data_IF_861837261135
#
_entry.id   IF_861837261135
#
_cell.length_a   1.000
_cell.length_b   1.000
_cell.length_c   1.000
_cell.angle_alpha   90.00
_cell.angle_beta   90.00
_cell.angle_gamma   90.00
#
_symmetry.space_group_name_H-M   'P 1'
#
loop_
_entity.id
_entity.type
_entity.pdbx_description
1 polymer ?
#
# COMPACT_ATOMS: atom_id res chain seq x y z
N UNK A 1 -9.30 2.62 16.63
CA UNK A 1 -8.63 4.06 16.53
C UNK A 1 -7.35 3.87 16.16
N UNK A 2 -6.72 2.88 17.28
CA UNK A 2 -4.89 3.17 16.96
C UNK A 2 -4.82 2.53 15.86
N UNK A 3 -5.07 1.84 14.62
CA UNK A 3 -5.16 0.68 13.61
C UNK A 3 -4.60 2.49 12.98
N UNK A 4 -6.24 3.23 12.56
CA UNK A 4 -5.65 4.73 12.37
C UNK A 4 -5.07 5.48 12.66
N UNK A 5 -4.60 5.42 13.76
CA UNK A 5 -3.59 6.45 14.27
C UNK A 5 -2.37 5.85 13.76
N UNK A 6 -1.51 4.93 13.62
CA UNK A 6 -0.69 4.03 13.61
C UNK A 6 -0.16 4.42 12.12
N UNK A 7 -1.44 3.80 10.95
CA UNK A 7 -0.87 3.45 9.77
C UNK A 7 -1.76 4.99 8.47
N UNK A 8 -2.71 5.26 8.99
CA UNK A 8 -3.48 6.45 8.28
C UNK A 8 -2.69 7.98 8.53
N UNK A 9 -2.92 8.44 10.10
CA UNK A 9 -2.71 9.61 9.94
C UNK A 9 -1.10 9.88 9.62
N UNK A 10 -0.38 8.97 9.81
CA UNK A 10 1.14 9.48 9.39
C UNK A 10 1.47 9.75 7.96
N UNK A 11 0.67 9.00 7.38
CA UNK A 11 1.12 9.36 5.49
C UNK A 11 -0.17 10.59 5.10
N UNK A 12 -0.95 10.98 6.06
CA UNK A 12 -1.85 12.17 6.21
C UNK A 12 -0.96 13.12 6.42
N UNK A 13 -0.18 13.18 7.58
CA UNK A 13 0.30 14.34 8.04
C UNK A 13 1.64 14.49 7.08
N UNK A 14 2.07 13.55 6.99
CA UNK A 14 3.19 13.60 6.19
C UNK A 14 3.17 13.77 4.44
N UNK A 15 2.25 13.46 4.17
CA UNK A 15 1.98 14.32 2.26
C UNK A 15 1.41 15.69 2.95
N UNK A 16 0.69 16.12 3.59
CA UNK A 16 0.57 17.39 4.14
C UNK A 16 1.64 18.27 4.72
N UNK A 17 2.81 17.88 4.77
CA UNK A 17 3.72 18.28 5.59
C UNK A 17 5.08 18.75 3.91
N UNK A 18 4.88 17.45 3.87
CA UNK A 18 5.85 17.31 1.97
C UNK A 18 5.22 17.83 1.02
N UNK A 19 3.80 17.81 0.40
CA UNK A 19 3.31 18.22 -0.48
C UNK A 19 4.03 20.05 -0.84
N UNK A 20 3.83 20.90 0.28
CA UNK A 20 3.80 22.17 -0.45
C UNK A 20 5.29 22.79 -0.49
N UNK A 21 6.32 22.13 -0.05
CA UNK A 21 7.21 22.12 -0.08
C UNK A 21 7.82 21.37 -1.74
N UNK A 22 7.44 20.23 -1.78
CA UNK A 22 7.41 19.68 -3.43
C UNK A 22 6.86 20.15 -4.55
N UNK A 23 5.81 20.98 -4.17
CA UNK A 23 5.62 22.22 -5.07
C UNK A 23 6.36 23.14 -5.09
N UNK A 24 6.85 24.04 -4.56
CA UNK A 24 7.46 25.11 -4.28
C UNK A 24 8.76 24.80 -4.89
N UNK A 25 9.51 23.49 -4.81
CA UNK A 25 10.31 22.98 -5.80
C UNK A 25 10.31 22.50 -7.31
N UNK A 26 9.05 22.53 -7.64
CA UNK A 26 8.32 21.60 -8.69
C UNK A 26 8.44 20.55 -8.92
N UNK A 27 9.24 19.75 -7.84
CA UNK A 27 9.80 18.82 -8.02
C UNK A 27 9.97 18.06 -6.35
N UNK A 28 9.65 16.08 -6.46
CA UNK A 28 9.48 15.84 -5.41
C UNK A 28 9.36 14.11 -5.32
N UNK A 29 9.25 13.35 -4.51
CA UNK A 29 8.75 12.10 -4.54
C UNK A 29 8.28 11.87 -3.13
N UNK A 30 7.16 11.42 -2.79
CA UNK A 30 6.06 10.83 -1.34
C UNK A 30 6.11 9.51 -1.59
N UNK A 31 6.83 8.31 -0.32
CA UNK A 31 6.98 7.18 -0.84
C UNK A 31 6.11 6.57 -0.05
N UNK A 32 4.60 5.88 -0.15
CA UNK A 32 4.15 5.32 1.19
C UNK A 32 4.28 3.63 0.95
N UNK A 33 4.69 3.11 1.92
CA UNK A 33 4.76 1.83 2.45
C UNK A 33 3.77 0.79 2.71
N UNK A 34 2.85 0.58 1.67
CA UNK A 34 1.14 0.28 2.12
C UNK A 34 1.90 -1.77 2.52
N UNK A 35 1.22 -2.44 2.03
CA UNK A 35 0.92 -3.89 2.25
C UNK A 35 0.18 -4.87 1.07
N UNK A 36 0.35 -5.74 0.87
CA UNK A 36 -0.19 -6.71 0.02
C UNK A 36 -1.83 -7.27 0.84
N UNK A 37 -1.77 -6.74 2.03
CA UNK A 37 -3.29 -6.73 2.74
C UNK A 37 -3.77 -5.63 2.19
N UNK A 38 -3.69 -4.18 1.99
CA UNK A 38 -3.85 -3.15 1.02
C UNK A 38 -4.52 -3.24 -0.54
N UNK A 39 -4.38 -4.92 -0.82
CA UNK A 39 -4.54 -5.10 -2.09
C UNK A 39 -5.60 -6.10 -1.99
N UNK A 40 -5.06 -7.45 -1.07
CA UNK A 40 -5.71 -8.47 -1.10
C UNK A 40 -6.44 -8.79 0.44
N UNK A 41 -7.40 -8.66 1.07
CA UNK A 41 -7.84 -8.44 2.55
C UNK A 41 -7.63 -9.97 2.91
N UNK A 42 -6.74 -10.88 2.77
CA UNK A 42 -7.01 -12.80 2.90
C UNK A 42 -6.17 -12.82 3.63
N UNK A 43 -6.14 -12.07 5.00
CA UNK A 43 -5.32 -12.30 6.35
C UNK A 43 -6.79 -12.25 7.25
N UNK A 44 -7.41 -13.68 7.61
CA UNK A 44 -8.13 -13.48 8.88
C UNK A 44 -7.60 -12.80 10.34
N UNK A 45 -8.53 -12.02 11.01
CA UNK A 45 -8.15 -11.54 12.20
C UNK A 45 -7.29 -10.05 12.07
N UNK A 46 -7.22 -9.91 10.40
CA UNK A 46 -6.28 -8.56 9.88
C UNK A 46 -7.56 -7.55 9.80
N UNK A 47 -8.58 -7.59 9.57
CA UNK A 47 -9.57 -7.12 9.40
C UNK A 47 -9.17 -5.34 9.20
N UNK A 48 -8.85 -4.84 10.33
CA UNK A 48 -8.60 -3.38 10.70
C UNK A 48 -7.06 -2.96 10.27
N UNK A 49 -6.13 -3.60 10.10
CA UNK A 49 -4.89 -3.22 9.78
C UNK A 49 -4.93 -3.38 8.12
N UNK A 50 -5.92 -4.50 6.90
CA UNK A 50 -6.35 -4.12 5.69
C UNK A 50 -7.07 -3.39 5.46
N UNK A 51 -7.82 -2.94 6.45
CA UNK A 51 -8.53 -1.65 5.61
C UNK A 51 -7.87 -0.37 6.25
N UNK A 52 -6.85 -0.35 6.99
CA UNK A 52 -6.04 1.28 6.89
C UNK A 52 -5.18 0.80 6.05
N UNK A 53 -4.49 -0.02 5.73
CA UNK A 53 -4.02 0.30 4.39
C UNK A 53 -4.32 -0.46 3.26
N UNK A 54 -5.64 -0.24 2.68
CA UNK A 54 -6.57 -0.24 1.51
C UNK A 54 -6.72 1.69 1.36
N UNK A 55 -7.26 2.12 2.53
CA UNK A 55 -7.12 3.47 2.98
C UNK A 55 -5.82 4.27 2.21
N UNK A 56 -4.87 3.52 2.91
CA UNK A 56 -3.23 4.44 2.03
C UNK A 56 -3.16 4.11 0.63
N UNK A 57 -3.66 2.86 -0.27
CA UNK A 57 -3.50 2.59 -1.45
C UNK A 57 -4.60 3.47 -1.86
N UNK A 58 -5.73 3.95 -1.52
CA UNK A 58 -7.07 4.85 -2.18
C UNK A 58 -6.39 5.84 -1.96
N UNK A 59 -5.43 6.50 -0.86
CA UNK A 59 -5.22 8.26 -0.70
C UNK A 59 -3.87 8.33 -1.98
N UNK A 60 -3.03 6.99 -1.54
CA UNK A 60 -1.90 7.08 -2.40
C UNK A 60 -1.92 7.35 -4.52
N UNK A 61 -3.21 6.56 -4.58
CA UNK A 61 -3.69 6.49 -5.71
C UNK A 61 -4.49 7.51 -5.87
N UNK A 62 -5.54 8.39 -5.41
CA UNK A 62 -5.85 9.72 -5.91
C UNK A 62 -5.15 10.88 -5.76
N UNK A 63 -4.17 10.74 -4.83
CA UNK A 63 -3.01 11.72 -4.85
C UNK A 63 -1.97 12.31 -5.82
N UNK A 64 -1.61 10.68 -6.29
CA UNK A 64 -0.86 10.74 -7.77
C UNK A 64 -1.26 11.05 -9.18
N UNK A 65 -3.15 10.69 -8.90
CA UNK A 65 -3.87 11.22 -9.91
C UNK A 65 -3.98 12.71 -10.17
N UNK A 66 -4.36 13.70 -9.23
CA UNK A 66 -4.27 14.76 -8.58
C UNK A 66 -3.14 15.46 -8.97
N UNK A 67 -2.08 15.04 -9.08
CA UNK A 67 -0.41 15.57 -8.89
C UNK A 67 -0.40 15.76 -10.19
N UNK A 68 -0.59 14.92 -11.08
CA UNK A 68 -0.08 14.30 -12.44
C UNK A 68 -0.12 15.51 -13.35
N UNK A 69 -1.45 16.01 -13.11
CA UNK A 69 -1.63 17.62 -14.05
C UNK A 69 -1.66 18.59 -13.88
N UNK A 70 -1.27 18.91 -12.51
CA UNK A 70 -1.31 19.89 -11.89
C UNK A 70 0.44 20.26 -11.08
N UNK A 71 1.07 18.82 -10.90
CA UNK A 71 2.89 18.91 -10.46
C UNK A 71 3.19 17.66 -11.16
N UNK A 72 3.67 17.52 -12.24
CA UNK A 72 3.92 16.19 -13.07
C UNK A 72 5.30 16.02 -12.74
N UNK A 73 6.01 16.91 -11.87
CA UNK A 73 7.43 16.79 -11.44
C UNK A 73 7.19 15.98 -9.83
N UNK A 74 6.17 15.68 -9.61
CA UNK A 74 5.95 15.04 -7.98
C UNK A 74 5.45 13.88 -8.47
N UNK A 75 6.48 12.87 -8.54
CA UNK A 75 5.79 11.39 -7.87
C UNK A 75 5.24 10.55 -6.81
N UNK A 76 4.35 9.59 -6.78
CA UNK A 76 3.44 9.63 -5.57
C UNK A 76 3.59 8.22 -6.11
N UNK A 77 4.65 7.11 -4.82
CA UNK A 77 5.11 6.21 -4.72
C UNK A 77 3.76 5.12 -3.64
N UNK A 78 4.00 4.10 -4.25
CA UNK A 78 3.41 2.97 -3.49
C UNK A 78 3.84 1.76 -3.44
N UNK A 79 4.47 1.00 -2.55
CA UNK A 79 5.40 -0.05 -2.58
C UNK A 79 4.18 -1.09 -1.28
N UNK A 80 4.00 -2.23 -1.60
CA UNK A 80 3.18 -3.15 -1.43
C UNK A 80 3.79 -4.42 -0.86
N UNK A 81 4.57 -4.44 0.19
CA UNK A 81 5.30 -5.78 0.46
C UNK A 81 4.45 -7.10 0.93
N UNK A 82 4.83 -8.03 0.73
CA UNK A 82 4.11 -9.07 1.50
C UNK A 82 4.63 -9.28 2.76
N UNK A 83 4.46 -10.27 3.48
CA UNK A 83 5.30 -10.49 5.31
C UNK A 83 6.95 -10.41 4.44
N UNK A 84 7.45 -9.52 5.87
CA UNK A 84 9.17 -9.32 5.56
C UNK A 84 9.18 -9.95 6.67
N UNK A 85 10.53 -10.46 7.03
CA UNK A 85 11.26 -10.96 8.18
C UNK A 85 12.39 -10.00 8.70
N UNK A 86 10.54 -9.36 9.94
CA UNK A 86 11.00 -8.12 10.61
C UNK A 86 10.25 -8.67 12.28
N UNK A 87 10.39 -7.82 13.29
CA UNK A 87 9.43 -8.05 14.48
C UNK A 87 7.95 -7.33 14.40
N UNK A 88 7.76 -7.22 12.82
CA UNK A 88 6.33 -6.27 12.64
C UNK A 88 5.12 -7.41 13.40
N UNK A 89 5.44 -8.42 13.27
CA UNK A 89 4.39 -9.48 13.75
C UNK A 89 4.33 -10.06 14.77
N UNK A 90 5.33 -9.69 16.07
CA UNK A 90 5.47 -9.64 17.17
C UNK A 90 5.09 -8.35 18.13
N UNK A 91 5.25 -7.28 17.15
CA UNK A 91 5.00 -5.69 17.62
C UNK A 91 3.78 -5.45 17.72
N UNK A 92 2.35 -5.68 17.04
CA UNK A 92 1.48 -6.23 16.95
C UNK A 92 0.74 -5.84 18.17
N UNK A 93 -0.04 -4.62 18.00
CA UNK A 93 -1.51 -4.41 19.06
C UNK A 93 -1.49 -5.31 20.05
N UNK A 94 -1.93 -6.35 19.60
CA UNK A 94 -2.68 -7.67 20.42
C UNK A 94 -1.80 -8.59 20.12
N UNK A 95 -0.31 -8.87 19.82
CA UNK A 95 0.41 -10.09 20.05
C UNK A 95 0.13 -10.41 18.15
N UNK A 96 1.23 -11.14 17.33
CA UNK A 96 1.21 -12.07 16.37
C UNK A 96 2.77 -13.09 16.59
N UNK A 97 1.95 -13.87 15.42
CA UNK A 97 3.25 -14.51 14.94
C UNK A 97 4.61 -13.63 14.74
N UNK A 98 5.88 -13.83 14.96
CA UNK A 98 7.14 -13.52 14.83
C UNK A 98 7.10 -13.14 12.95
N UNK A 99 7.44 -12.66 12.54
CA UNK A 99 7.30 -12.36 10.99
C UNK A 99 8.55 -13.36 10.38
N UNK A 100 9.66 -13.27 10.99
CA UNK A 100 10.69 -14.22 10.92
C UNK A 100 10.80 -15.63 10.31
N UNK A 101 9.57 -16.42 11.34
CA UNK A 101 9.47 -17.41 11.65
C UNK A 101 8.15 -18.29 9.87
N UNK A 102 7.60 -16.79 9.24
CA UNK A 102 6.63 -17.27 8.53
C UNK A 102 7.48 -17.37 7.02
N UNK A 103 7.30 -19.16 6.52
CA UNK A 103 7.86 -19.81 5.42
C UNK A 103 7.95 -18.49 4.27
N UNK A 104 6.80 -17.66 4.17
CA UNK A 104 6.68 -16.86 2.99
C UNK A 104 8.08 -15.68 3.23
N UNK A 105 8.07 -15.42 4.36
CA UNK A 105 8.76 -14.32 4.66
C UNK A 105 9.76 -13.64 3.41
N UNK A 106 10.02 -12.67 3.48
CA UNK A 106 11.00 -11.81 2.25
C UNK A 106 11.99 -11.22 2.98
N UNK A 107 13.59 -11.27 3.10
CA UNK A 107 14.39 -11.09 3.37
C UNK A 107 14.34 -9.74 3.50
N UNK A 108 14.71 -8.46 4.68
CA UNK A 108 14.39 -7.11 4.71
C UNK A 108 15.46 -6.44 3.93
N UNK A 109 16.43 -7.06 3.61
CA UNK A 109 17.44 -6.66 2.24
C UNK A 109 16.67 -6.53 1.20
N UNK A 110 16.19 -7.61 0.44
CA UNK A 110 15.58 -7.46 -0.74
C UNK A 110 14.33 -6.61 -1.12
N UNK A 111 13.81 -6.77 0.26
CA UNK A 111 12.54 -5.46 0.20
C UNK A 111 13.22 -3.86 0.31
N UNK A 112 14.30 -3.72 1.02
CA UNK A 112 15.12 -2.52 0.90
C UNK A 112 15.78 -2.03 -0.79
N UNK A 113 16.56 -3.54 -1.17
CA UNK A 113 16.22 -3.19 -2.71
C UNK A 113 15.50 -2.18 -3.53
N UNK A 114 14.56 -2.99 -3.02
CA UNK A 114 13.37 -3.20 -4.22
C UNK A 114 12.59 -1.64 -3.97
N UNK A 115 12.64 -0.95 -2.65
CA UNK A 115 12.29 0.48 -2.24
C UNK A 115 13.52 1.62 -2.56
N UNK A 116 14.87 0.97 -2.57
CA UNK A 116 16.04 1.72 -3.40
C UNK A 116 15.84 1.90 -4.33
N UNK A 117 15.66 1.04 -5.62
CA UNK A 117 15.20 0.86 -7.13
C UNK A 117 13.61 1.72 -7.40
N UNK A 118 12.77 1.89 -6.85
CA UNK A 118 11.84 2.39 -6.73
C UNK A 118 11.52 3.71 -6.40
N UNK A 119 12.74 4.43 -5.62
CA UNK A 119 12.87 5.52 -5.69
C UNK A 119 14.03 6.10 -6.54
N UNK A 120 14.83 5.54 -7.33
CA UNK A 120 15.98 5.69 -8.07
C UNK A 120 15.17 5.82 -9.21
N UNK A 121 14.37 5.06 -9.36
CA UNK A 121 13.93 4.70 -10.94
C UNK A 121 12.43 5.92 -10.86
N UNK A 122 11.80 6.30 -10.05
CA UNK A 122 10.87 7.40 -9.41
C UNK A 122 9.72 6.12 -10.11
N UNK A 123 9.21 4.86 -9.67
CA UNK A 123 8.63 4.10 -9.94
C UNK A 123 7.06 4.41 -9.15
N UNK A 124 6.17 4.62 -9.50
CA UNK A 124 4.78 5.03 -8.62
C UNK A 124 3.68 3.89 -8.45
N UNK A 125 3.94 2.22 -8.72
CA UNK A 125 3.10 1.77 -8.03
C UNK A 125 4.43 0.30 -8.01
N UNK A 126 4.25 -0.42 -6.93
CA UNK A 126 5.54 -1.78 -6.76
C UNK A 126 5.23 -2.99 -5.97
N UNK A 127 4.93 -3.61 -6.48
CA UNK A 127 5.29 -5.30 -5.39
C UNK A 127 6.81 -5.11 -4.65
N UNK A 128 6.84 -5.82 -3.88
CA UNK A 128 8.48 -6.25 -3.75
C UNK A 128 9.06 -7.40 -3.89
N UNK A 129 7.32 -8.72 -4.47
CA UNK A 129 7.91 -9.65 -5.32
C UNK A 129 7.27 -9.98 -6.39
N UNK A 130 7.87 -11.14 -7.18
CA UNK A 130 7.22 -11.29 -8.58
C UNK A 130 6.22 -12.25 -7.80
N UNK A 131 5.25 -12.05 -9.05
CA UNK A 131 3.68 -12.72 -8.86
C UNK A 131 2.92 -11.95 -8.05
N UNK A 132 3.27 -10.75 -7.38
CA UNK A 132 2.04 -10.11 -6.43
C UNK A 132 1.22 -9.00 -6.99
N UNK A 133 1.31 -8.92 -8.52
CA UNK A 133 0.34 -8.14 -9.58
C UNK A 133 -0.08 -9.35 -9.73
N UNK A 134 -0.01 -10.54 -10.22
CA UNK A 134 -0.90 -11.39 -10.79
C UNK A 134 -1.80 -12.09 -9.65
N UNK A 135 -1.23 -12.75 -8.60
CA UNK A 135 -2.50 -12.60 -7.61
C UNK A 135 -3.53 -11.43 -6.92
N UNK A 136 -3.54 -10.45 -7.39
CA UNK A 136 -4.00 -9.04 -7.11
C UNK A 136 -5.43 -9.40 -8.29
N UNK A 137 -4.61 -9.52 -8.94
CA UNK A 137 -5.69 -10.20 -10.26
C UNK A 137 -6.41 -10.64 -9.94
N UNK A 138 -5.63 -12.04 -9.71
CA UNK A 138 -6.56 -13.21 -9.69
C UNK A 138 -8.04 -13.32 -8.88
N UNK A 139 -7.19 -12.75 -7.89
CA UNK A 139 -8.08 -12.11 -6.54
C UNK A 139 -9.40 -11.12 -7.03
N UNK A 140 -9.63 -9.81 -7.59
CA UNK A 140 -10.40 -9.10 -8.33
C UNK A 140 -11.52 -9.52 -9.39
N UNK A 141 -10.48 -10.69 -10.26
CA UNK A 141 -11.54 -11.54 -11.02
C UNK A 141 -12.38 -12.68 -10.22
N UNK A 142 -12.34 -12.51 -8.79
CA UNK A 142 -13.71 -13.94 -8.32
C UNK A 142 -14.27 -12.67 -7.42
N UNK A 143 -14.46 -11.46 -7.54
CA UNK A 143 -15.03 -10.44 -6.66
C UNK A 143 -15.94 -9.58 -7.51
N UNK A 144 -17.17 -9.62 -6.70
CA UNK A 144 -18.34 -9.03 -7.39
C UNK A 144 -18.62 -9.60 -8.55
N UNK A 145 -19.95 -9.49 -8.23
CA UNK A 145 -21.34 -10.30 -9.10
C UNK A 145 -22.00 -8.93 -10.07
N UNK A 146 -21.98 -9.05 -11.33
CA UNK A 146 -23.17 -8.15 -11.75
C UNK A 146 -24.69 -8.44 -11.49
N UNK A 147 -25.40 -7.51 -11.38
CA UNK A 147 -27.16 -8.13 -11.24
C UNK A 147 -27.68 -8.56 -12.25
N UNK A 148 -28.23 -9.49 -12.05
CA UNK A 148 -29.15 -9.86 -13.22
C UNK A 148 -30.13 -8.92 -14.01
N UNK A 149 -30.73 -9.24 -15.44
CA UNK A 149 -31.27 -8.01 -16.07
C UNK A 149 -32.63 -8.18 -15.06
N UNK A 150 -33.36 -9.02 -14.79
CA UNK A 150 -34.35 -9.47 -14.30
C UNK A 150 -34.63 -8.47 -12.53
N UNK A 151 -33.44 -7.86 -11.87
CA UNK A 151 -32.85 -7.35 -10.48
C UNK A 151 -32.80 -5.59 -11.21
N UNK A 152 -33.11 -5.52 -12.12
CA UNK A 152 -32.84 -4.04 -12.46
C UNK A 152 -34.23 -3.71 -13.25
N UNK A 153 -35.91 -4.61 -13.08
CA UNK A 153 -36.88 -3.97 -13.39
C UNK A 153 -37.69 -3.51 -12.65
N UNK A 154 -38.26 -2.18 -13.19
CA UNK A 154 -38.53 -1.20 -11.50
C UNK A 154 -39.98 -2.12 -11.42
#
# INVERSE_FOLDING_TARGET
LEMIRANVLPALYGAEAALPHFRARGTGQLVNVSSMLGRVPSAPFRAAYSAAKHHLNALTANLRDELRTTHPGIVVTLVSPGVVATDFGANALHGGPDSRTLPEAQPVEEVAAVLAWAIAERREDVYTRPGMRQRVLDHFARVGEDPPPEALAP
#
